data_IF_433863155539
#
_entry.id   IF_433863155539
#
_cell.length_a   1.000
_cell.length_b   1.000
_cell.length_c   1.000
_cell.angle_alpha   90.00
_cell.angle_beta   90.00
_cell.angle_gamma   90.00
#
_symmetry.space_group_name_H-M   'P 1'
#
loop_
_entity.id
_entity.type
_entity.pdbx_description
1 polymer ?
#
# COMPACT_ATOMS: atom_id res chain seq x y z
N UNK A 1 -14.10 5.52 11.44
CA UNK A 1 -12.71 5.66 11.89
C UNK A 1 -12.31 6.86 12.38
N UNK A 2 -13.05 8.37 11.49
CA UNK A 2 -12.80 9.36 11.84
C UNK A 2 -14.23 10.10 11.44
N UNK A 3 -14.53 10.45 12.71
CA UNK A 3 -15.88 11.08 13.22
C UNK A 3 -15.93 13.11 12.26
N UNK A 4 -15.09 13.05 11.77
CA UNK A 4 -14.71 14.35 11.14
C UNK A 4 -14.85 14.52 9.47
N UNK A 5 -14.97 13.65 9.04
CA UNK A 5 -14.35 12.95 7.64
C UNK A 5 -15.55 13.78 6.91
N UNK A 6 -14.79 14.72 5.74
CA UNK A 6 -15.57 16.00 4.74
C UNK A 6 -16.79 15.47 4.21
N UNK A 7 -16.97 14.08 3.67
CA UNK A 7 -18.39 13.33 3.20
C UNK A 7 -19.53 13.52 4.33
N UNK A 8 -19.18 13.68 5.62
CA UNK A 8 -20.26 13.76 6.44
C UNK A 8 -21.62 14.65 6.14
N UNK A 9 -20.32 15.75 5.20
CA UNK A 9 -21.64 16.98 5.11
C UNK A 9 -21.96 17.36 3.87
N UNK A 10 -21.37 16.02 2.91
CA UNK A 10 -22.33 16.10 1.50
C UNK A 10 -23.86 15.87 1.59
N UNK A 11 -24.20 16.45 0.39
CA UNK A 11 -26.12 16.58 0.45
C UNK A 11 -26.32 15.37 -0.36
N UNK A 12 -26.00 14.66 -1.46
CA UNK A 12 -25.76 13.59 -1.66
C UNK A 12 -25.32 11.92 -1.83
N UNK A 13 -24.28 12.26 -0.60
CA UNK A 13 -23.43 10.73 -0.31
C UNK A 13 -24.14 10.72 1.42
N UNK A 14 -25.14 9.32 1.38
CA UNK A 14 -25.22 9.25 2.57
C UNK A 14 -24.04 8.62 3.52
N UNK A 15 -23.72 9.11 4.65
CA UNK A 15 -22.97 8.80 5.58
C UNK A 15 -23.42 7.98 6.98
N UNK A 16 -22.93 7.15 7.11
CA UNK A 16 -22.65 6.05 7.94
C UNK A 16 -21.28 6.04 8.60
N UNK A 17 -21.34 5.82 10.13
CA UNK A 17 -19.98 4.98 11.08
C UNK A 17 -20.27 4.10 11.24
N UNK A 18 -19.95 3.49 10.94
CA UNK A 18 -20.02 1.72 11.91
C UNK A 18 -18.33 1.52 12.88
N UNK A 19 -18.72 1.25 14.08
CA UNK A 19 -17.77 1.33 14.73
C UNK A 19 -16.94 -0.43 14.52
N UNK A 20 -16.15 -0.39 14.76
CA UNK A 20 -14.88 -1.90 14.65
C UNK A 20 -15.23 -2.24 13.23
N UNK A 21 -15.16 -1.34 11.92
CA UNK A 21 -15.01 -1.80 10.91
C UNK A 21 -14.03 -2.59 10.04
N UNK A 22 -13.16 -2.48 10.70
CA UNK A 22 -11.93 -2.57 10.82
C UNK A 22 -11.46 -4.49 11.11
N UNK A 23 -12.98 -4.95 11.55
CA UNK A 23 -13.19 -6.35 11.50
C UNK A 23 -13.97 -6.96 10.69
N UNK A 24 -13.06 -7.92 9.88
CA UNK A 24 -14.09 -8.68 9.07
C UNK A 24 -15.76 -8.90 9.05
N UNK A 25 -15.57 -9.46 9.92
CA UNK A 25 -17.48 -10.48 10.24
C UNK A 25 -18.22 -9.16 10.76
N UNK A 26 -17.89 -8.16 11.13
CA UNK A 26 -18.62 -6.91 11.31
C UNK A 26 -19.22 -6.11 9.92
N UNK A 27 -17.88 -5.91 9.13
CA UNK A 27 -18.07 -5.23 7.82
C UNK A 27 -19.31 -6.08 6.81
N UNK A 28 -18.83 -7.65 6.86
CA UNK A 28 -19.93 -8.78 6.03
C UNK A 28 -21.63 -8.36 6.24
N UNK A 29 -21.66 -8.52 8.20
CA UNK A 29 -22.69 -8.61 8.81
C UNK A 29 -23.35 -6.93 8.31
N UNK A 30 -22.64 -5.82 8.16
CA UNK A 30 -22.93 -4.53 7.62
C UNK A 30 -23.46 -4.54 6.25
N UNK A 31 -22.89 -5.24 5.41
CA UNK A 31 -22.46 -4.42 4.02
C UNK A 31 -23.65 -5.97 3.56
N UNK A 32 -24.28 -7.11 4.59
CA UNK A 32 -25.16 -7.98 3.57
C UNK A 32 -26.60 -6.85 4.40
N UNK A 33 -26.49 -6.85 5.68
CA UNK A 33 -27.70 -5.65 6.20
C UNK A 33 -27.96 -5.05 5.37
N UNK A 34 -27.14 -3.89 4.67
CA UNK A 34 -27.49 -3.00 3.31
C UNK A 34 -28.23 -3.50 2.39
N UNK A 35 -27.41 -4.62 2.02
CA UNK A 35 -27.62 -5.43 0.51
C UNK A 35 -29.37 -5.99 0.91
N UNK A 36 -29.84 -6.23 1.95
CA UNK A 36 -30.96 -7.22 2.45
C UNK A 36 -32.08 -5.66 2.12
N UNK A 37 -31.37 -4.72 2.94
CA UNK A 37 -32.50 -3.39 2.48
C UNK A 37 -32.37 -2.29 1.07
N UNK A 38 -31.91 -3.09 0.36
CA UNK A 38 -31.71 -2.47 -1.17
C UNK A 38 -31.47 -4.02 -2.00
N UNK A 39 -32.63 -4.60 -2.32
CA UNK A 39 -33.36 -5.70 -2.74
C UNK A 39 -33.28 -5.38 -4.05
N UNK A 40 -33.03 -6.30 -5.22
CA UNK A 40 -33.19 -5.52 -6.69
C UNK A 40 -32.31 -4.36 -6.95
N UNK A 41 -31.52 -3.69 -6.42
CA UNK A 41 -30.84 -2.59 -6.65
C UNK A 41 -29.16 -3.38 -7.43
N UNK A 42 -28.45 -3.07 -8.24
CA UNK A 42 -27.43 -3.33 -8.83
C UNK A 42 -26.61 -2.39 -7.37
N UNK A 43 -25.61 -3.02 -6.34
CA UNK A 43 -24.66 -2.56 -5.76
C UNK A 43 -23.58 -2.59 -6.35
N UNK A 44 -22.81 -1.84 -6.29
CA UNK A 44 -21.02 -1.88 -6.37
C UNK A 44 -20.40 -1.59 -4.79
N UNK A 45 -19.16 -2.02 -5.03
CA UNK A 45 -18.36 -2.01 -3.69
C UNK A 45 -17.11 -1.83 -3.64
N UNK A 46 -16.75 -0.57 -3.00
CA UNK A 46 -15.22 -0.07 -3.19
C UNK A 46 -14.57 -0.23 -2.23
N UNK A 47 -13.28 -0.28 -2.04
CA UNK A 47 -12.47 -0.61 -0.61
C UNK A 47 -11.71 0.72 -0.94
N UNK A 48 -11.82 1.98 -0.36
CA UNK A 48 -10.93 3.58 -0.80
C UNK A 48 -9.82 3.49 0.22
N UNK A 49 -9.22 2.33 0.90
CA UNK A 49 -7.96 2.03 1.51
C UNK A 49 -7.71 0.94 1.47
N UNK A 50 -6.17 0.70 1.20
CA UNK A 50 -5.25 -0.63 0.84
C UNK A 50 -6.40 -1.68 2.13
N UNK A 51 -6.17 -1.45 3.14
CA UNK A 51 -7.03 -2.53 4.25
C UNK A 51 -8.39 -2.61 4.10
N UNK A 52 -9.11 -2.00 3.11
CA UNK A 52 -10.96 -2.44 2.70
C UNK A 52 -10.81 -2.57 1.78
N UNK A 53 -9.86 -2.72 1.00
CA UNK A 53 -9.98 -2.88 -0.48
C UNK A 53 -8.94 -4.80 -0.40
N UNK A 54 -8.34 -5.03 0.64
CA UNK A 54 -7.73 -6.23 1.48
C UNK A 54 -8.76 -7.22 1.75
N UNK A 55 -9.35 -6.62 2.58
CA UNK A 55 -10.71 -7.22 2.96
C UNK A 55 -11.79 -7.40 2.33
N UNK A 56 -12.22 -6.64 1.41
CA UNK A 56 -13.44 -7.07 0.51
C UNK A 56 -12.94 -8.32 -0.48
N UNK A 57 -11.87 -7.85 -0.68
CA UNK A 57 -10.93 -9.19 -1.87
C UNK A 57 -10.75 -10.45 -1.27
N UNK A 58 -10.32 -10.36 0.02
CA UNK A 58 -10.29 -12.15 1.09
C UNK A 58 -11.62 -12.28 0.82
N UNK A 59 -13.06 -11.50 1.34
CA UNK A 59 -13.90 -12.05 1.21
C UNK A 59 -15.26 -12.29 0.53
N UNK A 60 -14.74 -11.86 -0.70
CA UNK A 60 -15.60 -11.75 -1.85
C UNK A 60 -16.45 -12.97 -2.56
N UNK A 61 -16.02 -13.89 -1.82
CA UNK A 61 -17.37 -15.14 -2.55
C UNK A 61 -18.38 -14.89 -1.36
N UNK A 62 -18.40 -14.27 -0.65
CA UNK A 62 -19.46 -14.09 0.98
C UNK A 62 -19.85 -13.23 0.37
N UNK A 63 -19.66 -12.27 -0.27
CA UNK A 63 -20.25 -10.13 -0.61
C UNK A 63 -21.12 -10.47 -2.30
N UNK A 64 -21.60 -11.69 -2.49
CA UNK A 64 -22.09 -11.83 -3.55
C UNK A 64 -23.76 -11.18 -4.17
N UNK A 65 -23.85 -10.49 -3.13
CA UNK A 65 -24.99 -9.44 -3.42
C UNK A 65 -24.09 -8.42 -4.36
N UNK A 66 -22.70 -7.91 -4.17
CA UNK A 66 -22.30 -6.91 -4.82
C UNK A 66 -21.43 -7.05 -6.18
N UNK A 67 -20.98 -6.39 -6.50
CA UNK A 67 -20.62 -6.17 -8.06
C UNK A 67 -19.26 -5.63 -7.10
N UNK A 68 -18.12 -6.15 -6.56
CA UNK A 68 -16.76 -5.73 -6.39
C UNK A 68 -15.60 -5.82 -7.18
N UNK A 69 -15.03 -4.83 -7.61
CA UNK A 69 -13.69 -4.87 -8.57
C UNK A 69 -12.85 -5.00 -7.96
N UNK A 70 -11.79 -5.99 -8.30
CA UNK A 70 -10.68 -5.90 -7.80
C UNK A 70 -10.01 -7.43 -8.23
N UNK A 71 -8.48 -7.62 -8.24
CA UNK A 71 -7.85 -8.99 -9.25
C UNK A 71 -8.64 -10.02 -8.03
N UNK A 72 -7.90 -11.59 -8.13
CA UNK A 72 -8.24 -12.68 -7.37
C UNK A 72 -7.36 -12.38 -6.36
N UNK A 73 -7.21 -12.93 -5.02
CA UNK A 73 -6.93 -12.87 -3.57
C UNK A 73 -5.74 -12.99 -3.55
N UNK A 74 -5.06 -14.12 -4.20
CA UNK A 74 -3.58 -14.52 -4.91
C UNK A 74 -2.78 -13.56 -5.06
N UNK A 75 -3.27 -12.93 -6.22
CA UNK A 75 -2.84 -12.11 -7.12
C UNK A 75 -2.93 -10.54 -6.26
N UNK A 76 -4.04 -10.23 -5.47
CA UNK A 76 -3.65 -8.83 -4.43
C UNK A 76 -2.53 -9.11 -3.97
N UNK A 77 -2.65 -10.05 -3.16
CA UNK A 77 -1.52 -10.18 -1.95
C UNK A 77 0.18 -10.13 -2.34
N UNK A 78 0.48 -11.16 -3.48
CA UNK A 78 1.27 -10.51 -4.73
C UNK A 78 2.14 -9.17 -4.77
N UNK A 79 0.86 -8.20 -5.05
CA UNK A 79 1.98 -7.12 -5.32
C UNK A 79 1.33 -5.46 -4.46
N UNK A 80 0.04 -6.28 -2.92
CA UNK A 80 0.25 -4.92 -2.23
C UNK A 80 1.31 -4.79 -1.34
N UNK A 81 2.15 -5.80 -1.05
CA UNK A 81 3.81 -5.77 -0.80
C UNK A 81 4.52 -5.55 -1.64
N UNK A 82 5.38 -4.38 -1.49
CA UNK A 82 6.58 -3.49 -2.04
C UNK A 82 7.45 -5.04 -2.81
N UNK A 83 8.18 -6.00 -1.34
CA UNK A 83 9.23 -7.22 -1.99
C UNK A 83 8.36 -7.84 -2.85
N UNK A 84 7.10 -8.57 -2.18
CA UNK A 84 6.34 -9.52 -3.57
C UNK A 84 6.25 -8.63 -4.71
N UNK A 85 6.12 -7.26 -5.22
CA UNK A 85 5.75 -6.60 -6.27
C UNK A 85 7.04 -6.62 -7.22
N UNK A 86 8.21 -6.29 -6.13
CA UNK A 86 9.32 -6.36 -7.17
C UNK A 86 9.75 -7.79 -7.68
N UNK A 87 9.29 -9.11 -6.55
CA UNK A 87 9.05 -10.02 -7.77
C UNK A 87 8.09 -10.72 -8.62
N UNK A 88 6.98 -9.77 -8.90
CA UNK A 88 6.24 -9.98 -9.87
C UNK A 88 7.13 -9.19 -10.94
N UNK A 89 7.79 -7.68 -10.77
CA UNK A 89 8.50 -7.23 -11.44
C UNK A 89 9.64 -8.16 -12.33
N UNK A 90 10.17 -8.51 -11.88
CA UNK A 90 11.33 -9.61 -12.30
C UNK A 90 10.92 -10.39 -13.06
N UNK A 91 9.42 -11.48 -12.77
CA UNK A 91 9.24 -12.21 -13.74
C UNK A 91 8.42 -12.11 -14.88
N UNK A 92 8.15 -10.92 -14.84
CA UNK A 92 7.37 -10.05 -16.24
C UNK A 92 8.10 -9.25 -16.66
N UNK A 93 9.73 -8.90 -16.32
CA UNK A 93 10.48 -8.23 -16.75
C UNK A 93 10.02 -6.05 -16.67
N UNK A 94 9.04 -6.07 -16.39
CA UNK A 94 8.97 -4.67 -15.79
C UNK A 94 10.10 -4.09 -15.10
N UNK A 95 10.41 -2.90 -15.18
CA UNK A 95 11.05 -2.19 -14.77
C UNK A 95 10.98 -1.73 -13.73
N UNK A 96 11.95 -1.53 -12.38
CA UNK A 96 11.91 -1.20 -11.40
C UNK A 96 13.16 -0.63 -11.01
N UNK A 97 13.29 0.11 -10.06
CA UNK A 97 14.78 0.78 -9.49
C UNK A 97 15.48 -0.53 -8.88
N UNK A 98 16.77 0.17 -8.94
CA UNK A 98 17.28 -1.37 -8.14
C UNK A 98 16.94 -1.27 -6.86
N UNK A 99 16.94 -2.77 -6.10
CA UNK A 99 16.41 -2.93 -4.64
C UNK A 99 16.90 -4.05 -4.42
N UNK A 100 17.10 -4.13 -3.08
CA UNK A 100 17.88 -5.09 -1.81
C UNK A 100 16.45 -4.63 -1.15
N UNK A 101 16.24 -6.24 -0.90
CA UNK A 101 15.22 -6.83 0.18
C UNK A 101 15.94 -7.47 1.47
N UNK A 102 15.74 -7.30 2.41
CA UNK A 102 16.27 -7.71 3.81
C UNK A 102 14.94 -8.46 4.49
N UNK A 103 15.31 -9.25 5.23
CA UNK A 103 14.63 -10.26 6.12
C UNK A 103 14.54 -10.00 7.87
N UNK A 104 15.98 -9.19 8.50
CA UNK A 104 16.11 -9.45 9.32
C UNK A 104 17.06 -7.61 9.72
N UNK A 105 17.72 -7.07 10.25
CA UNK A 105 18.46 -6.76 10.76
C UNK A 105 20.25 -7.22 10.00
N UNK A 106 20.73 -5.73 9.85
CA UNK A 106 22.38 -6.30 9.38
C UNK A 106 23.37 -5.44 9.36
N UNK A 107 24.33 -5.20 9.46
CA UNK A 107 25.88 -4.91 9.84
C UNK A 107 25.67 -3.93 8.46
N UNK A 108 26.52 -2.81 8.76
CA UNK A 108 26.89 -1.83 7.56
C UNK A 108 27.99 -2.11 6.65
N UNK A 109 28.82 -3.50 7.10
CA UNK A 109 29.38 -4.06 6.59
C UNK A 109 29.25 -4.88 5.06
N UNK A 110 27.87 -4.91 5.25
CA UNK A 110 26.56 -6.17 4.20
C UNK A 110 25.66 -4.85 3.36
N UNK A 111 26.36 -3.66 3.64
CA UNK A 111 25.58 -2.36 2.79
C UNK A 111 26.14 -1.91 2.12
N UNK A 112 27.37 -2.01 1.88
CA UNK A 112 28.30 -1.66 0.82
C UNK A 112 27.94 -1.48 -0.20
N UNK A 113 28.31 -0.55 -1.35
CA UNK A 113 27.99 -0.03 -2.53
C UNK A 113 28.21 -0.99 -3.33
N UNK A 114 29.43 -2.27 -3.25
CA UNK A 114 29.73 -3.06 -3.99
C UNK A 114 28.83 -4.48 -3.29
N UNK A 115 28.41 -5.01 -2.53
CA UNK A 115 27.27 -5.42 -1.97
C UNK A 115 25.84 -5.11 -2.35
N UNK A 116 25.41 -3.95 -2.45
CA UNK A 116 24.18 -3.75 -3.07
C UNK A 116 24.31 -3.73 -4.28
N UNK A 117 25.22 -3.18 -5.12
CA UNK A 117 24.84 -2.92 -6.49
C UNK A 117 24.61 -1.43 -7.22
N UNK A 118 24.30 -0.80 -6.06
CA UNK A 118 23.97 0.66 -6.54
C UNK A 118 24.34 1.47 -5.12
N UNK A 119 24.59 2.86 -5.66
CA UNK A 119 24.93 3.96 -4.98
C UNK A 119 24.72 4.51 -3.85
N UNK A 120 24.99 5.36 -2.87
CA UNK A 120 24.34 6.01 -2.49
C UNK A 120 24.21 7.17 -2.93
N UNK A 121 23.44 7.96 -2.01
CA UNK A 121 22.24 8.19 -1.03
C UNK A 121 21.22 6.77 -1.68
N UNK A 122 20.56 6.59 -0.98
CA UNK A 122 19.39 5.37 -0.79
C UNK A 122 18.41 5.84 -0.04
N UNK A 123 17.29 4.90 -0.79
CA UNK A 123 15.49 5.23 -0.23
C UNK A 123 15.51 3.58 1.06
N UNK A 124 15.35 3.65 2.19
CA UNK A 124 15.19 2.50 3.30
C UNK A 124 13.65 3.30 3.60
N UNK A 125 12.85 1.86 2.89
CA UNK A 125 11.34 1.67 3.73
C UNK A 125 10.98 0.52 3.83
N UNK A 126 9.60 0.09 4.62
CA UNK A 126 9.17 -1.35 4.85
C UNK A 126 8.53 -1.59 3.70
N UNK A 127 8.15 -2.91 3.60
CA UNK A 127 7.49 -3.60 2.56
C UNK A 127 5.96 -3.30 2.79
N UNK A 128 5.59 -3.81 3.97
CA UNK A 128 4.00 -3.41 4.49
C UNK A 128 3.58 -2.10 5.00
N UNK A 129 3.74 -1.55 4.30
CA UNK A 129 2.94 -0.02 4.78
C UNK A 129 1.78 -0.16 6.39
N UNK A 130 0.81 -1.28 5.66
CA UNK A 130 -0.69 -1.90 6.50
C UNK A 130 0.29 -2.21 7.81
N UNK A 131 1.34 -2.92 8.00
CA UNK A 131 2.38 -3.47 9.26
C UNK A 131 3.18 -2.82 9.95
N UNK A 132 3.66 -1.53 9.10
CA UNK A 132 4.47 -0.84 9.72
C UNK A 132 3.46 -0.14 11.01
N UNK A 133 2.45 0.81 10.18
CA UNK A 133 1.60 1.35 10.84
C UNK A 133 1.50 1.64 12.14
N UNK A 134 1.28 -0.59 12.70
CA UNK A 134 0.72 -0.98 13.48
C UNK A 134 1.88 -1.11 14.90
N UNK A 135 3.20 -0.68 14.49
CA UNK A 135 4.13 -0.61 15.52
C UNK A 135 5.07 0.71 15.36
N UNK A 136 4.12 1.46 15.94
CA UNK A 136 4.68 2.77 16.10
C UNK A 136 6.08 2.92 16.90
N UNK A 137 7.05 4.06 17.02
CA UNK A 137 8.30 4.58 17.52
C UNK A 137 8.59 6.12 17.21
N UNK A 138 9.02 6.63 17.95
CA UNK A 138 8.99 8.49 17.68
C UNK A 138 9.48 8.68 16.57
N UNK A 139 10.55 7.99 15.84
CA UNK A 139 11.21 8.58 14.73
C UNK A 139 10.86 8.20 13.68
N UNK A 140 9.68 7.75 13.54
CA UNK A 140 8.62 7.33 12.51
C UNK A 140 8.58 7.77 11.26
N UNK A 141 8.96 7.79 9.91
CA UNK A 141 8.51 8.67 8.50
C UNK A 141 8.14 7.24 7.73
N UNK A 142 7.62 7.53 6.56
CA UNK A 142 6.76 6.49 5.81
C UNK A 142 8.29 6.12 4.92
N UNK A 143 9.15 7.02 4.72
CA UNK A 143 10.03 7.23 4.10
C UNK A 143 11.49 7.73 4.44
N UNK A 144 12.32 6.69 4.37
CA UNK A 144 14.26 7.45 5.05
C UNK A 144 14.90 7.64 3.55
N UNK A 145 16.09 7.71 3.86
CA UNK A 145 17.39 8.49 3.26
C UNK A 145 18.31 8.10 3.71
N UNK A 146 19.32 7.19 3.56
CA UNK A 146 20.21 7.31 4.06
C UNK A 146 21.31 7.35 2.83
N UNK A 147 22.48 7.85 3.68
CA UNK A 147 23.65 9.16 3.02
C UNK A 147 24.79 7.61 3.05
N UNK A 148 24.65 6.73 3.86
CA UNK A 148 25.81 6.06 3.91
C UNK A 148 25.11 4.56 4.83
N UNK A 149 25.97 3.18 4.13
CA UNK A 149 25.71 2.03 4.78
C UNK A 149 25.19 1.87 6.45
N UNK A 150 26.23 2.80 7.18
CA UNK A 150 25.86 2.93 8.77
C UNK A 150 24.48 3.61 9.14
N UNK A 151 24.16 4.50 8.61
CA UNK A 151 22.82 5.41 8.20
C UNK A 151 21.70 4.28 8.02
N UNK A 152 22.14 3.70 7.50
CA UNK A 152 20.97 2.39 6.25
C UNK A 152 21.02 1.28 7.66
N UNK A 153 21.63 0.68 7.90
CA UNK A 153 21.74 -0.37 9.02
C UNK A 153 20.95 0.44 10.34
N UNK A 154 21.68 1.27 10.65
CA UNK A 154 20.79 2.13 11.74
C UNK A 154 19.18 1.99 11.85
N UNK A 155 18.99 2.74 10.64
CA UNK A 155 17.52 2.69 10.32
C UNK A 155 16.80 1.51 10.14
N UNK A 156 16.95 0.44 9.88
CA UNK A 156 16.62 -0.85 9.27
C UNK A 156 16.33 -1.38 10.85
N UNK A 157 17.77 -1.43 11.60
CA UNK A 157 17.65 -1.98 12.69
C UNK A 157 16.92 -1.13 13.88
N UNK A 158 16.60 0.29 13.86
CA UNK A 158 14.89 0.79 14.81
C UNK A 158 13.83 0.21 14.40
N UNK A 159 13.57 -0.05 12.74
CA UNK A 159 12.10 -0.15 12.42
C UNK A 159 12.39 -1.93 12.75
N UNK A 160 13.43 -2.98 12.95
CA UNK A 160 12.90 -3.54 13.30
C UNK A 160 12.80 -4.32 14.80
N UNK A 161 13.61 -3.30 15.54
CA UNK A 161 13.46 -3.00 17.42
C UNK A 161 11.97 -2.54 17.55
N UNK A 162 11.40 -1.62 16.92
CA UNK A 162 9.61 -1.37 17.10
C UNK A 162 9.19 -2.88 17.05
N UNK A 163 9.55 -3.66 16.69
CA UNK A 163 8.54 -5.24 16.36
C UNK A 163 7.53 -5.93 15.28
N UNK A 164 8.66 -4.07 13.93
CA UNK A 164 7.89 -5.06 12.79
C UNK A 164 8.12 -6.11 12.02
N UNK A 165 7.30 -6.73 11.36
CA UNK A 165 7.09 -8.35 11.44
C UNK A 165 7.80 -8.58 9.80
N UNK A 166 7.76 -7.81 8.91
CA UNK A 166 7.86 -7.61 7.56
C UNK A 166 9.29 -7.35 6.60
N UNK A 167 9.85 -7.35 5.56
CA UNK A 167 10.42 -7.24 5.04
C UNK A 167 11.15 -5.63 4.90
N UNK A 168 12.14 -5.15 4.52
CA UNK A 168 12.36 -3.81 4.20
C UNK A 168 13.44 -3.90 2.64
N UNK A 169 13.01 -3.03 2.38
CA UNK A 169 13.25 -2.24 1.04
C UNK A 169 14.63 -1.05 1.31
N UNK A 170 15.66 -1.48 0.46
CA UNK A 170 16.72 -0.71 0.20
C UNK A 170 17.04 -0.49 -1.58
N UNK A 171 16.42 0.59 -1.66
CA UNK A 171 16.37 0.88 -2.92
C UNK A 171 17.10 2.19 -3.29
N UNK A 172 17.86 2.29 -4.52
CA UNK A 172 18.32 3.26 -5.29
C UNK A 172 17.74 4.89 -5.40
N UNK A 173 17.82 5.41 -4.87
CA UNK A 173 17.29 6.82 -4.88
C UNK A 173 16.89 7.27 -6.65
N UNK A 174 15.69 7.43 -6.86
CA UNK A 174 15.69 7.59 -8.63
C UNK A 174 15.61 9.65 -8.49
N UNK A 175 16.46 9.92 -8.69
CA UNK A 175 16.91 11.40 -9.44
C UNK A 175 16.13 12.12 -9.65
N UNK A 176 15.66 12.89 -9.74
CA UNK A 176 14.49 14.33 -9.74
C UNK A 176 13.66 15.03 -8.38
N UNK A 177 13.22 15.94 -8.45
CA UNK A 177 12.47 16.42 -7.58
C UNK A 177 10.92 15.98 -7.60
N UNK A 178 10.17 16.62 -6.32
CA UNK A 178 8.52 16.28 -6.66
C UNK A 178 7.80 16.81 -8.33
N UNK A 179 8.52 17.93 -8.85
CA UNK A 179 8.11 17.93 -10.10
C UNK A 179 7.96 17.04 -11.10
N UNK A 180 8.69 15.71 -10.79
CA UNK A 180 9.13 14.82 -11.44
C UNK A 180 8.08 13.74 -11.45
N UNK A 181 7.46 13.60 -10.30
CA UNK A 181 6.78 12.39 -9.56
C UNK A 181 5.42 12.50 -10.46
N UNK A 182 5.10 11.58 -11.18
CA UNK A 182 3.91 10.76 -11.67
C UNK A 182 3.45 9.89 -11.46
N UNK A 183 1.56 9.47 -11.27
CA UNK A 183 0.71 8.70 -11.03
C UNK A 183 0.29 8.00 -12.22
N UNK A 184 0.47 6.94 -12.56
CA UNK A 184 -0.47 6.41 -13.81
C UNK A 184 -1.96 5.28 -13.11
N UNK A 185 -2.79 5.59 -13.15
CA UNK A 185 -4.21 4.97 -13.04
C UNK A 185 -4.75 4.25 -13.90
N UNK A 186 -4.90 3.34 -13.78
CA UNK A 186 -5.60 2.43 -15.26
C UNK A 186 -6.70 1.61 -14.41
N UNK A 187 -7.72 0.96 -15.20
CA UNK A 187 -8.73 0.34 -14.77
C UNK A 187 -8.91 -0.72 -16.14
N UNK A 188 -8.63 -2.01 -15.79
CA UNK A 188 -8.64 -3.26 -16.20
C UNK A 188 -9.99 -3.60 -15.97
N UNK A 189 -10.50 -4.52 -17.17
CA UNK A 189 -11.76 -5.31 -17.23
C UNK A 189 -11.07 -6.78 -16.30
N UNK A 190 -12.10 -7.55 -16.45
CA UNK A 190 -12.29 -8.98 -16.09
C UNK A 190 -11.27 -10.02 -17.13
N UNK A 191 -11.10 -9.62 -18.91
CA UNK A 191 -10.49 -10.08 -19.65
C UNK A 191 -8.61 -9.39 -19.80
N UNK A 192 -8.38 -8.82 -18.55
CA UNK A 192 -7.14 -7.96 -18.38
C UNK A 192 -6.84 -7.09 -19.36
N UNK A 193 -7.63 -6.34 -19.93
CA UNK A 193 -7.94 -5.70 -20.97
C UNK A 193 -7.94 -3.82 -20.24
N UNK A 194 -7.21 -3.12 -20.80
CA UNK A 194 -7.34 -2.10 -19.84
C UNK A 194 -8.20 -1.21 -20.84
N UNK A 195 -9.21 -0.52 -19.62
CA UNK A 195 -10.97 0.13 -20.76
C UNK A 195 -10.35 1.89 -20.67
N UNK A 196 -10.14 2.12 -19.15
CA UNK A 196 -9.34 3.67 -18.60
C UNK A 196 -7.69 3.60 -18.13
N UNK A 197 -7.34 4.36 -18.51
CA UNK A 197 -6.16 4.89 -18.16
C UNK A 197 -5.67 6.70 -17.81
N UNK A 198 -5.19 6.85 -16.91
CA UNK A 198 -5.02 8.35 -16.31
C UNK A 198 -3.88 8.71 -15.86
N UNK A 199 -2.75 9.34 -16.33
CA UNK A 199 -1.88 10.27 -15.86
C UNK A 199 -1.79 11.33 -14.84
N UNK A 200 -1.13 10.99 -13.73
CA UNK A 200 -1.73 12.30 -13.26
C UNK A 200 -0.36 12.88 -12.52
N UNK A 201 -0.21 14.44 -12.50
CA UNK A 201 1.04 14.74 -11.42
C UNK A 201 1.10 15.08 -9.98
N UNK A 202 1.48 14.56 -9.00
CA UNK A 202 1.34 14.88 -7.94
C UNK A 202 1.72 16.14 -7.67
N UNK A 203 0.39 16.57 -6.77
CA UNK A 203 0.88 17.67 -6.32
C UNK A 203 1.02 17.94 -4.46
N UNK A 204 0.48 17.52 -3.70
CA UNK A 204 0.60 17.33 -2.56
C UNK A 204 0.02 16.09 -1.67
N UNK A 205 1.09 15.86 -0.75
CA UNK A 205 0.60 14.48 0.32
C UNK A 205 0.40 15.05 1.61
N UNK A 206 -0.91 14.16 2.29
CA UNK A 206 -0.77 14.89 3.68
C UNK A 206 -0.33 14.87 4.30
N UNK A 207 0.98 13.63 4.17
CA UNK A 207 1.77 12.76 5.02
C UNK A 207 3.43 13.58 5.30
N UNK A 208 3.29 13.97 3.69
CA UNK A 208 5.17 14.07 3.32
C UNK A 208 5.26 15.58 2.44
N UNK A 209 5.83 16.09 2.53
CA UNK A 209 6.12 17.54 1.64
C UNK A 209 6.18 17.03 -0.04
N UNK A 210 6.37 15.62 -0.02
CA UNK A 210 6.67 14.66 -1.32
C UNK A 210 5.26 14.27 -2.22
N UNK A 211 4.24 14.71 -2.20
CA UNK A 211 2.92 14.71 -2.13
C UNK A 211 2.51 13.09 -3.11
#
# INVERSE_FOLDING_TARGET
RYPMAPTKYSKIIHFTTVPDMDNEDTMLRILHEFAAQHKGKRLYLFGCTDDYAAMIIRRKAELTEYIAPGPAADLYGSIQKKAEFYEVCEKFGIPYPDSKILTAPVDAAELTEDKLGFAYPLIVKPSSSVDYWKHPFDTMKKVYTAATPAEAAEIVKTIYASGYPDRMVLQKMVPGGDDHMRVLTAFSDENGKVRAMCLGHTMVEEHTPHG
#
